data_IF_546838648513
#
_entry.id   IF_546838648513
#
_cell.length_a   1.000
_cell.length_b   1.000
_cell.length_c   1.000
_cell.angle_alpha   90.00
_cell.angle_beta   90.00
_cell.angle_gamma   90.00
#
_symmetry.space_group_name_H-M   'P 1'
#
loop_
_entity.id
_entity.type
_entity.pdbx_description
1 polymer ?
#
# COMPACT_ATOMS: atom_id res chain seq x y z
N UNK A 1 0.19 -3.90 -25.22
CA UNK A 1 -0.81 -4.96 -26.00
C UNK A 1 -0.91 -5.95 -24.25
N UNK A 2 -2.44 -5.99 -24.14
CA UNK A 2 -2.80 -6.80 -23.26
C UNK A 2 -3.09 -8.54 -23.42
N UNK A 3 -2.05 -9.02 -24.15
CA UNK A 3 -1.43 -10.69 -23.99
C UNK A 3 -1.42 -10.92 -22.87
N UNK A 4 -2.55 -12.08 -22.95
CA UNK A 4 -2.21 -13.50 -22.09
C UNK A 4 -0.92 -13.80 -21.68
N UNK A 5 -0.44 -15.04 -20.60
CA UNK A 5 1.22 -15.32 -20.60
C UNK A 5 0.85 -16.48 -21.77
N UNK A 6 1.42 -16.95 -23.11
CA UNK A 6 1.42 -17.81 -23.86
C UNK A 6 1.18 -19.22 -22.93
N UNK A 7 1.70 -19.46 -21.91
CA UNK A 7 1.69 -21.28 -21.31
C UNK A 7 0.16 -20.89 -20.71
N UNK A 8 -0.56 -19.53 -20.47
CA UNK A 8 -1.94 -19.75 -19.98
C UNK A 8 -2.87 -20.37 -21.05
N UNK A 9 -3.31 -21.64 -20.43
CA UNK A 9 -4.27 -22.91 -20.92
C UNK A 9 -5.98 -22.47 -20.30
N UNK A 10 -6.29 -21.93 -20.75
CA UNK A 10 -7.75 -21.58 -20.02
C UNK A 10 -8.57 -22.78 -20.03
N UNK A 11 -8.85 -23.90 -21.15
CA UNK A 11 -9.71 -24.79 -21.31
C UNK A 11 -8.88 -26.16 -20.25
N UNK A 12 -7.76 -26.04 -19.47
CA UNK A 12 -7.49 -26.89 -18.31
C UNK A 12 -6.37 -25.96 -17.16
N UNK A 13 -7.49 -24.92 -17.36
CA UNK A 13 -7.73 -23.79 -15.99
C UNK A 13 -8.49 -23.32 -15.62
N UNK A 14 -8.66 -24.57 -13.87
CA UNK A 14 -10.00 -24.41 -13.54
C UNK A 14 -10.22 -22.96 -12.50
N UNK A 15 -9.15 -21.86 -12.42
CA UNK A 15 -8.98 -20.37 -11.88
C UNK A 15 -8.06 -19.80 -12.14
N UNK A 16 -7.43 -18.78 -11.60
CA UNK A 16 -6.60 -17.78 -11.42
C UNK A 16 -6.44 -16.68 -10.45
N UNK A 17 -5.37 -16.86 -9.75
CA UNK A 17 -5.44 -15.49 -8.68
C UNK A 17 -4.48 -14.89 -9.72
N UNK A 18 -4.71 -13.48 -9.20
CA UNK A 18 -3.76 -12.39 -10.19
C UNK A 18 -3.84 -11.77 -8.79
N UNK A 19 -2.11 -11.53 -8.66
CA UNK A 19 -1.18 -10.74 -7.98
C UNK A 19 -0.89 -9.58 -8.75
N UNK A 20 -0.52 -8.20 -8.11
CA UNK A 20 -0.53 -7.17 -8.77
C UNK A 20 -0.55 -6.96 -9.64
N UNK A 21 -1.66 -7.23 -10.54
CA UNK A 21 -2.71 -7.07 -11.64
C UNK A 21 -3.00 -5.40 -11.55
N UNK A 22 -2.46 -4.30 -11.76
CA UNK A 22 -2.90 -3.04 -11.34
C UNK A 22 -2.68 -2.26 -12.76
N UNK A 23 -2.78 -2.78 -13.86
CA UNK A 23 -3.88 -2.18 -14.98
C UNK A 23 -5.46 -2.33 -15.14
N UNK A 24 -5.75 -1.60 -15.45
CA UNK A 24 -7.37 -1.94 -15.11
C UNK A 24 -7.84 -2.30 -16.18
N UNK A 25 -7.60 -2.09 -17.53
CA UNK A 25 -7.88 -2.59 -18.64
C UNK A 25 -7.63 -4.23 -18.88
N UNK A 26 -6.50 -4.43 -18.58
CA UNK A 26 -6.04 -5.94 -18.49
C UNK A 26 -7.03 -6.31 -17.49
N UNK A 27 -7.23 -6.24 -16.03
CA UNK A 27 -8.00 -6.97 -14.92
C UNK A 27 -9.14 -6.91 -15.57
N UNK A 28 -10.10 -6.22 -16.25
CA UNK A 28 -11.45 -6.26 -16.84
C UNK A 28 -11.62 -6.94 -18.51
N UNK A 29 -10.30 -7.21 -18.88
CA UNK A 29 -9.80 -8.31 -20.10
C UNK A 29 -9.95 -9.33 -19.52
N UNK A 30 -9.03 -9.61 -18.54
CA UNK A 30 -9.02 -11.17 -17.61
C UNK A 30 -10.50 -11.43 -17.22
N UNK A 31 -11.29 -10.37 -17.12
CA UNK A 31 -12.71 -11.11 -16.32
C UNK A 31 -13.51 -11.28 -17.14
N UNK A 32 -12.92 -10.90 -18.59
CA UNK A 32 -13.83 -11.81 -19.69
C UNK A 32 -13.86 -12.77 -19.98
N UNK A 33 -12.93 -13.95 -19.43
CA UNK A 33 -11.83 -15.43 -19.90
C UNK A 33 -13.28 -16.42 -19.42
N UNK A 34 -14.27 -16.19 -18.93
CA UNK A 34 -15.25 -16.98 -18.10
C UNK A 34 -14.90 -17.98 -16.76
N UNK A 35 -14.14 -18.37 -16.52
CA UNK A 35 -13.24 -18.85 -15.66
C UNK A 35 -12.78 -18.23 -14.27
N UNK A 36 -13.43 -18.93 -13.13
CA UNK A 36 -13.48 -18.03 -11.21
C UNK A 36 -11.92 -17.57 -11.62
N UNK A 37 -12.14 -15.99 -10.79
CA UNK A 37 -10.71 -15.16 -10.92
C UNK A 37 -10.96 -14.59 -9.13
N UNK A 38 -9.46 -14.43 -8.61
CA UNK A 38 -9.67 -13.90 -7.20
C UNK A 38 -8.27 -12.72 -7.54
N UNK A 39 -8.48 -11.49 -7.00
CA UNK A 39 -7.85 -10.55 -7.50
C UNK A 39 -6.88 -10.71 -6.03
N UNK A 40 -6.10 -10.39 -5.35
CA UNK A 40 -4.85 -10.17 -4.94
C UNK A 40 -4.39 -8.82 -4.80
N UNK A 41 -5.19 -7.47 -4.23
CA UNK A 41 -5.18 -6.44 -4.34
C UNK A 41 -5.52 -6.17 -6.10
N UNK A 42 -6.08 -4.91 -6.64
CA UNK A 42 -6.17 -4.61 -7.85
C UNK A 42 -6.00 -3.01 -8.12
N UNK A 43 -5.72 -2.65 -9.36
CA UNK A 43 -6.23 -1.38 -10.16
C UNK A 43 -6.83 -0.41 -9.01
N UNK A 44 -6.23 0.69 -8.95
CA UNK A 44 -7.23 1.81 -8.19
C UNK A 44 -8.86 1.55 -8.72
N UNK A 45 -10.04 1.34 -7.81
CA UNK A 45 -11.02 1.13 -8.09
C UNK A 45 -12.34 2.46 -8.02
N UNK A 46 -11.75 3.66 -7.29
CA UNK A 46 -12.19 5.12 -7.72
C UNK A 46 -12.84 5.19 -8.44
N UNK A 47 -14.25 5.56 -8.78
CA UNK A 47 -14.83 5.72 -9.77
C UNK A 47 -14.88 5.19 -11.31
N UNK A 48 -14.71 3.79 -10.51
CA UNK A 48 -14.69 2.79 -12.00
C UNK A 48 -15.89 1.71 -12.02
N UNK A 49 -16.19 0.90 -12.53
CA UNK A 49 -16.94 -0.36 -12.80
C UNK A 49 -16.11 -1.24 -12.06
N UNK A 50 -17.10 -2.10 -10.75
CA UNK A 50 -16.51 -3.03 -10.17
C UNK A 50 -15.73 -4.34 -11.16
N UNK A 51 -14.79 -5.36 -10.58
CA UNK A 51 -14.65 -6.28 -11.53
C UNK A 51 -15.18 -7.70 -11.57
N UNK A 52 -15.52 -8.50 -11.88
CA UNK A 52 -16.77 -9.41 -12.08
C UNK A 52 -15.84 -10.72 -11.51
N UNK A 53 -15.09 -10.34 -10.16
CA UNK A 53 -14.12 -11.11 -9.74
C UNK A 53 -14.52 -11.14 -7.81
N UNK A 54 -14.19 -12.35 -7.26
CA UNK A 54 -13.63 -12.01 -6.03
C UNK A 54 -12.30 -11.26 -5.49
N UNK A 55 -12.02 -10.68 -4.42
CA UNK A 55 -10.85 -9.13 -4.34
C UNK A 55 -10.35 -10.02 -2.89
N UNK A 56 -9.49 -10.18 -2.42
CA UNK A 56 -8.48 -10.11 -1.26
C UNK A 56 -7.96 -9.01 -1.34
N UNK A 57 -7.81 -7.93 0.04
CA UNK A 57 -6.77 -6.95 0.40
C UNK A 57 -6.28 -7.80 1.66
N UNK A 58 -5.28 -6.58 2.21
CA UNK A 58 -5.15 -6.47 3.61
C UNK A 58 -5.87 -5.21 4.20
N UNK A 59 -5.76 -5.05 5.47
CA UNK A 59 -6.38 -4.22 6.03
C UNK A 59 -5.87 -2.73 6.08
N UNK A 60 -6.14 -2.32 5.28
CA UNK A 60 -5.42 -0.90 4.45
C UNK A 60 -5.34 0.54 5.76
N UNK A 61 -6.44 0.90 6.33
CA UNK A 61 -6.89 1.97 7.21
C UNK A 61 -6.61 2.18 8.95
N UNK A 62 -6.71 0.92 9.69
CA UNK A 62 -7.09 0.92 11.05
C UNK A 62 -5.66 1.16 11.70
N UNK A 63 -4.45 0.62 11.20
CA UNK A 63 -3.51 0.80 11.75
C UNK A 63 -2.63 2.23 11.54
N UNK A 64 -2.98 2.76 10.01
CA UNK A 64 -2.74 3.83 9.64
C UNK A 64 -3.03 4.92 10.54
N UNK A 65 -4.37 4.89 10.69
CA UNK A 65 -4.87 5.76 11.47
C UNK A 65 -4.66 5.38 13.13
N UNK A 66 -4.12 4.53 13.78
CA UNK A 66 -3.34 4.10 15.08
C UNK A 66 -2.12 4.58 15.15
N UNK A 67 -1.28 4.82 13.99
CA UNK A 67 -0.40 5.46 14.08
C UNK A 67 -0.06 6.69 13.88
N UNK A 68 -0.79 7.05 13.25
CA UNK A 68 -0.94 9.00 13.16
C UNK A 68 -2.03 9.20 14.40
N UNK A 69 -2.48 8.79 15.47
CA UNK A 69 -2.97 9.25 16.45
C UNK A 69 -1.95 8.82 17.43
N UNK A 70 -1.06 8.27 17.74
CA UNK A 70 0.19 7.81 18.38
C UNK A 70 0.87 8.91 17.88
N UNK A 71 1.44 9.46 16.64
CA UNK A 71 2.21 10.13 15.89
C UNK A 71 2.00 11.61 16.81
N UNK A 72 0.91 11.61 16.92
CA UNK A 72 -0.15 13.39 17.30
C UNK A 72 0.19 13.12 18.73
N UNK A 73 0.28 11.90 19.40
CA UNK A 73 -0.12 11.94 20.77
C UNK A 73 1.36 12.40 21.53
N UNK A 74 2.58 12.04 20.75
CA UNK A 74 3.58 11.88 20.84
C UNK A 74 3.92 13.21 20.32
N UNK A 75 3.10 14.43 20.13
CA UNK A 75 3.71 15.53 19.83
C UNK A 75 4.04 16.02 18.40
N UNK A 76 3.96 15.01 17.72
CA UNK A 76 4.25 15.33 16.02
C UNK A 76 2.69 16.63 15.29
N UNK A 77 2.86 17.17 14.45
CA UNK A 77 1.77 18.28 14.14
C UNK A 77 2.19 18.45 12.46
N UNK A 78 2.81 17.75 11.90
CA UNK A 78 2.95 17.95 10.30
C UNK A 78 3.36 16.36 9.48
N UNK A 79 2.41 15.70 9.82
CA UNK A 79 2.36 14.14 9.15
C UNK A 79 2.30 14.47 7.76
N UNK A 80 3.28 13.72 7.06
CA UNK A 80 2.65 13.77 5.41
C UNK A 80 2.73 12.10 4.94
N UNK A 81 2.05 11.84 3.58
CA UNK A 81 2.11 11.03 3.11
C UNK A 81 3.40 10.40 1.75
N UNK A 82 3.95 9.59 1.79
CA UNK A 82 5.04 9.13 1.26
C UNK A 82 4.26 8.43 0.61
N UNK A 83 4.30 8.26 -1.05
CA UNK A 83 3.89 7.02 -2.15
C UNK A 83 2.85 7.88 -3.22
N UNK A 84 2.66 6.49 -4.26
CA UNK A 84 2.24 6.73 -5.21
C UNK A 84 0.32 6.13 -4.99
N UNK A 85 -0.41 7.01 -5.01
CA UNK A 85 -1.60 7.14 -4.32
C UNK A 85 -2.71 6.32 -5.55
N UNK A 86 -1.91 6.43 -6.80
CA UNK A 86 -2.52 6.11 -8.05
C UNK A 86 -2.27 4.77 -8.55
N UNK A 87 -1.41 4.05 -7.86
CA UNK A 87 -0.70 2.62 -7.83
C UNK A 87 -1.36 1.74 -7.74
N UNK A 88 -2.01 1.53 -7.25
CA UNK A 88 -2.90 0.18 -7.02
C UNK A 88 -3.71 0.53 -5.89
N UNK A 89 -4.97 -0.41 -5.33
CA UNK A 89 -6.17 -0.15 -4.35
C UNK A 89 -5.55 0.00 -3.19
N UNK A 90 -4.78 -1.10 -2.43
CA UNK A 90 -4.10 -1.24 -1.54
C UNK A 90 -2.77 0.67 -1.44
N UNK A 91 -2.78 1.24 -1.98
CA UNK A 91 -2.03 2.61 -1.98
C UNK A 91 -2.92 3.68 -1.47
N UNK A 92 -3.94 3.32 -2.49
CA UNK A 92 -4.93 4.30 -2.46
C UNK A 92 -5.97 4.27 -1.19
N UNK A 93 -6.38 3.29 -0.41
CA UNK A 93 -7.23 3.32 0.80
C UNK A 93 -5.82 3.41 1.74
N UNK A 94 -4.44 3.54 1.92
CA UNK A 94 -3.62 3.60 2.87
C UNK A 94 -3.53 5.65 2.87
N UNK A 95 -3.72 5.99 1.82
CA UNK A 95 -3.65 7.55 1.35
C UNK A 95 -4.68 8.21 1.67
N UNK A 96 -5.83 7.64 1.70
CA UNK A 96 -7.30 8.20 1.99
C UNK A 96 -7.21 7.63 3.39
N UNK A 97 -6.69 6.65 3.83
CA UNK A 97 -6.53 6.52 5.79
C UNK A 97 -5.64 7.86 6.41
N UNK A 98 -4.56 7.92 5.39
CA UNK A 98 -4.04 8.89 6.03
C UNK A 98 -4.86 10.60 6.03
N UNK A 99 -5.43 10.89 4.93
CA UNK A 99 -6.30 12.20 4.78
C UNK A 99 -6.96 12.18 5.62
N UNK A 100 -7.85 10.82 5.89
CA UNK A 100 -9.15 10.97 7.06
C UNK A 100 -8.84 11.40 8.05
N UNK A 101 -7.28 10.88 8.70
CA UNK A 101 -7.05 11.34 9.84
C UNK A 101 -6.46 12.81 10.09
N UNK A 102 -5.30 12.80 8.77
CA UNK A 102 -5.18 14.10 9.01
C UNK A 102 -6.18 15.54 8.97
N UNK A 103 -7.08 15.18 8.27
CA UNK A 103 -8.07 16.44 8.47
C UNK A 103 -8.87 16.05 9.59
N UNK A 104 -9.16 15.01 10.14
CA UNK A 104 -9.53 14.77 12.07
C UNK A 104 -8.49 15.45 12.82
N UNK A 105 -7.36 15.66 12.59
CA UNK A 105 -6.35 16.03 13.44
C UNK A 105 -5.99 17.95 12.87
N UNK A 106 -6.73 18.10 11.97
CA UNK A 106 -7.00 19.49 11.63
C UNK A 106 -5.60 19.98 10.63
N UNK A 107 -4.56 18.83 10.06
CA UNK A 107 -2.92 19.08 9.44
C UNK A 107 -3.21 19.19 8.49
N UNK A 108 -2.39 19.64 7.38
CA UNK A 108 -2.34 19.88 5.94
C UNK A 108 -1.85 18.96 5.53
N UNK A 109 -2.72 18.42 4.14
CA UNK A 109 -2.55 16.77 3.15
C UNK A 109 -1.45 17.35 2.40
N UNK A 110 -1.45 18.49 2.03
CA UNK A 110 -0.85 18.90 0.72
C UNK A 110 0.75 18.99 0.61
N UNK A 111 1.11 17.57 0.73
CA UNK A 111 2.95 17.41 0.55
C UNK A 111 2.92 16.78 -0.50
N UNK A 112 4.18 17.79 -1.15
CA UNK A 112 4.91 16.98 -2.60
C UNK A 112 5.20 15.51 -2.47
N UNK A 113 5.60 15.18 -1.24
CA UNK A 113 5.91 13.60 -1.39
C UNK A 113 4.77 12.86 -1.91
N UNK A 114 3.75 13.11 -2.24
CA UNK A 114 2.31 12.38 -2.45
C UNK A 114 2.19 12.05 -3.62
N UNK A 115 2.72 11.06 -4.79
CA UNK A 115 2.70 11.12 -6.19
C UNK A 115 1.56 10.68 -6.33
N UNK A 116 0.95 11.87 -7.48
CA UNK A 116 -0.44 11.42 -8.37
C UNK A 116 -0.24 10.84 -9.50
N UNK A 117 1.30 10.20 -10.11
CA UNK A 117 1.83 9.87 -11.55
C UNK A 117 3.16 8.94 -11.14
N UNK A 118 3.26 7.81 -12.02
CA UNK A 118 3.65 6.71 -11.66
C UNK A 118 5.54 7.26 -11.58
N UNK A 119 5.59 7.29 -10.79
CA UNK A 119 7.22 7.70 -10.29
C UNK A 119 8.58 6.78 -10.70
N UNK A 120 9.12 7.29 -11.83
CA UNK A 120 10.16 6.19 -12.85
C UNK A 120 11.15 5.73 -11.35
N UNK A 121 11.89 4.74 -11.93
CA UNK A 121 12.61 3.68 -11.28
C UNK A 121 13.49 4.29 -10.47
N UNK A 122 13.47 5.45 -10.10
CA UNK A 122 14.73 6.52 -8.26
C UNK A 122 13.65 6.77 -7.58
N UNK A 123 12.85 6.24 -6.88
CA UNK A 123 12.06 6.81 -5.95
C UNK A 123 12.66 7.76 -4.95
N UNK A 124 14.20 7.12 -4.63
CA UNK A 124 14.68 8.25 -3.76
C UNK A 124 15.20 9.49 -4.10
N UNK A 125 15.40 9.36 -5.37
CA UNK A 125 15.51 10.90 -6.30
C UNK A 125 14.57 12.26 -6.11
N UNK A 126 13.21 11.19 -6.54
CA UNK A 126 12.04 11.68 -6.91
C UNK A 126 11.53 12.29 -5.03
N UNK A 127 11.76 11.43 -4.03
CA UNK A 127 11.69 12.05 -2.89
C UNK A 127 12.65 13.33 -2.38
N UNK A 128 14.04 13.07 -2.58
CA UNK A 128 15.04 13.50 -2.47
C UNK A 128 14.83 15.63 -3.09
N UNK A 129 14.12 15.32 -4.45
CA UNK A 129 13.87 16.61 -5.10
C UNK A 129 12.46 17.27 -4.74
N UNK A 130 11.64 16.22 -4.35
CA UNK A 130 10.36 17.03 -3.75
C UNK A 130 10.64 17.87 -2.18
N UNK A 131 11.84 17.05 -1.33
CA UNK A 131 11.68 17.24 -0.10
C UNK A 131 12.56 19.21 -0.36
N UNK A 132 13.37 18.79 -1.08
CA UNK A 132 14.39 19.81 -0.77
C UNK A 132 14.19 21.60 -1.17
N UNK A 133 12.64 21.44 -1.99
CA UNK A 133 11.91 22.43 -2.11
C UNK A 133 11.42 23.07 -0.89
N UNK A 134 10.82 22.08 0.00
CA UNK A 134 9.41 22.17 0.85
C UNK A 134 9.90 23.63 2.05
N UNK A 135 9.07 24.13 2.38
CA UNK A 135 9.51 25.46 2.69
C UNK A 135 9.18 25.23 4.52
N UNK A 136 8.67 24.22 4.75
CA UNK A 136 8.67 23.46 6.38
C UNK A 136 8.52 21.65 6.10
N UNK A 137 9.94 21.60 6.74
CA UNK A 137 9.53 20.07 6.41
C UNK A 137 8.32 19.38 7.48
N UNK A 138 8.50 18.34 6.94
CA UNK A 138 7.19 17.56 7.92
C UNK A 138 8.07 16.80 8.79
N UNK A 139 7.27 16.56 10.28
CA UNK A 139 7.82 16.18 11.41
C UNK A 139 7.85 14.48 11.65
N UNK A 140 7.28 13.73 10.85
CA UNK A 140 6.21 12.36 10.03
C UNK A 140 6.37 12.14 9.20
N UNK A 141 5.93 10.93 8.57
CA UNK A 141 5.54 10.53 7.16
C UNK A 141 4.98 9.36 7.63
N UNK A 142 4.22 8.72 6.71
CA UNK A 142 3.43 7.38 6.89
C UNK A 142 3.36 7.27 5.13
N UNK A 143 4.39 6.31 5.05
CA UNK A 143 4.51 5.71 3.67
C UNK A 143 3.78 4.50 2.74
N UNK A 144 3.55 4.69 1.71
CA UNK A 144 2.61 3.54 1.13
C UNK A 144 3.30 1.97 1.20
N UNK A 145 4.50 2.26 1.52
CA UNK A 145 4.93 0.51 1.98
C UNK A 145 6.56 1.09 2.53
N UNK A 146 7.48 -0.33 2.66
CA UNK A 146 8.49 -0.33 3.25
C UNK A 146 9.86 0.60 2.59
N UNK A 147 9.82 -0.23 1.42
CA UNK A 147 10.64 0.24 0.31
C UNK A 147 10.68 1.97 0.31
N UNK A 148 9.19 2.52 -0.14
CA UNK A 148 9.34 3.85 -0.11
C UNK A 148 9.90 4.37 0.85
N UNK A 149 9.78 3.81 2.60
CA UNK A 149 10.18 4.14 3.51
C UNK A 149 11.37 4.15 3.73
N UNK A 150 12.11 3.55 2.97
CA UNK A 150 13.86 3.17 3.17
C UNK A 150 14.23 3.95 1.96
N UNK A 151 13.87 4.01 1.25
CA UNK A 151 14.07 5.46 0.11
C UNK A 151 13.98 6.93 0.77
N UNK A 152 13.08 7.02 1.28
CA UNK A 152 12.74 8.30 2.11
C UNK A 152 13.83 8.65 3.43
N UNK A 153 13.80 7.87 3.71
CA UNK A 153 15.13 7.58 5.36
C UNK A 153 16.20 8.20 4.33
N UNK A 154 16.78 7.78 2.59
CA UNK A 154 18.09 7.73 2.29
C UNK A 154 17.81 9.28 1.70
N UNK A 155 16.90 9.84 1.21
CA UNK A 155 16.42 11.11 0.99
C UNK A 155 17.19 12.15 2.21
N UNK A 156 16.40 11.72 3.05
CA UNK A 156 16.63 12.49 4.42
C UNK A 156 17.80 12.81 5.03
N UNK A 157 18.65 11.76 4.84
CA UNK A 157 19.82 11.78 5.40
C UNK A 157 20.68 12.63 4.56
N UNK A 158 20.35 12.62 2.85
CA UNK A 158 20.66 13.46 1.93
C UNK A 158 20.70 14.34 2.55
N UNK A 159 19.49 14.84 3.07
CA UNK A 159 18.99 16.47 3.30
C UNK A 159 19.85 17.37 4.91
N UNK A 160 20.54 16.03 5.53
CA UNK A 160 21.30 16.39 7.07
C UNK A 160 19.94 16.54 8.11
N UNK A 161 18.69 15.09 7.99
CA UNK A 161 17.90 14.83 8.74
C UNK A 161 18.42 13.79 9.23
N UNK A 162 17.92 13.18 10.51
CA UNK A 162 17.83 12.42 11.59
C UNK A 162 16.99 11.52 11.54
N UNK A 163 17.06 10.22 10.97
CA UNK A 163 15.69 9.70 11.78
C UNK A 163 16.01 8.52 12.67
N UNK A 164 15.21 8.48 14.26
CA UNK A 164 14.05 8.95 14.67
C UNK A 164 14.14 10.64 14.95
N UNK A 165 15.68 11.19 15.41
CA UNK A 165 15.36 12.15 16.43
C UNK A 165 14.85 13.66 15.61
N UNK A 166 15.23 13.65 14.64
CA UNK A 166 14.19 14.71 13.43
C UNK A 166 13.16 14.72 13.35
N UNK A 167 12.66 13.68 12.55
CA UNK A 167 11.73 13.09 11.86
C UNK A 167 11.18 11.51 12.09
N UNK A 168 10.15 11.21 12.09
CA UNK A 168 9.28 9.64 12.40
C UNK A 168 9.14 8.93 10.85
N UNK A 169 8.93 7.99 11.02
CA UNK A 169 9.11 7.35 9.39
C UNK A 169 8.14 6.07 9.96
N UNK A 170 7.07 5.90 9.50
CA UNK A 170 6.41 4.48 9.51
C UNK A 170 6.29 3.92 8.04
N UNK A 171 6.41 2.37 7.66
CA UNK A 171 5.96 1.84 6.32
C UNK A 171 4.68 1.13 6.43
N UNK A 172 4.88 0.28 5.72
CA UNK A 172 3.75 -0.61 5.52
C UNK A 172 4.43 -2.17 4.39
N UNK A 173 3.74 -3.40 5.25
CA UNK A 173 3.92 -4.59 4.82
C UNK A 173 5.10 -5.32 5.77
N UNK A 174 5.99 -5.27 6.59
CA UNK A 174 6.73 -5.32 7.64
C UNK A 174 7.63 -6.35 6.34
N UNK A 175 8.06 -5.74 5.74
CA UNK A 175 8.93 -6.56 4.98
C UNK A 175 10.53 -7.28 5.84
N UNK A 176 11.14 -7.94 5.09
CA UNK A 176 12.21 -8.42 5.92
C UNK A 176 13.31 -7.60 5.85
N UNK A 177 13.83 -6.17 5.13
CA UNK A 177 14.74 -5.71 4.91
C UNK A 177 14.14 -4.24 6.21
N UNK A 178 13.33 -4.05 6.29
CA UNK A 178 12.52 -3.51 7.38
C UNK A 178 12.88 -3.75 8.99
N UNK A 179 13.29 -4.73 9.00
CA UNK A 179 13.66 -5.35 10.42
C UNK A 179 14.90 -4.86 10.87
N UNK A 180 15.83 -4.84 9.82
CA UNK A 180 17.50 -4.80 9.68
C UNK A 180 18.02 -3.64 9.47
N UNK A 181 16.72 -3.08 8.22
CA UNK A 181 17.17 -1.69 7.96
C UNK A 181 17.83 -0.87 8.98
N UNK A 182 18.59 0.37 8.70
CA UNK A 182 19.20 1.85 9.90
C UNK A 182 18.53 2.70 9.99
N UNK A 183 17.54 3.25 10.74
CA UNK A 183 17.09 2.93 11.91
C UNK A 183 16.15 1.54 11.37
N UNK A 184 16.25 0.70 12.47
CA UNK A 184 14.84 -0.62 12.29
C UNK A 184 13.92 0.51 11.54
N UNK A 185 12.95 -0.23 11.31
CA UNK A 185 11.22 0.30 10.19
C UNK A 185 10.37 0.25 11.12
N UNK A 186 9.48 0.74 12.02
CA UNK A 186 8.13 0.78 11.95
C UNK A 186 7.26 0.54 11.05
N UNK A 187 6.53 -0.39 11.27
CA UNK A 187 6.02 -0.80 9.83
C UNK A 187 4.45 -1.85 10.19
N UNK A 188 3.77 -1.70 9.57
CA UNK A 188 2.53 -1.73 9.40
C UNK A 188 2.38 -3.57 8.74
N UNK A 189 1.95 -4.89 9.58
CA UNK A 189 2.75 -5.83 9.05
C UNK A 189 1.75 -6.97 8.90
N UNK A 190 1.72 -7.34 7.40
CA UNK A 190 0.55 -8.09 6.80
C UNK A 190 1.03 -9.57 7.11
N UNK A 191 -0.02 -10.04 7.45
CA UNK A 191 -0.16 -11.62 7.43
C UNK A 191 -0.41 -12.59 6.49
N UNK A 192 0.83 -12.37 5.32
CA UNK A 192 1.44 -13.15 4.05
C UNK A 192 0.33 -14.73 3.91
N UNK A 193 0.93 -15.54 5.28
CA UNK A 193 0.10 -16.95 5.49
C UNK A 193 -1.23 -16.47 5.28
N UNK A 194 -1.85 -15.72 6.45
CA UNK A 194 -3.26 -15.91 6.20
C UNK A 194 -3.73 -15.17 4.71
N UNK A 195 -3.13 -14.70 4.39
CA UNK A 195 -3.60 -14.27 2.91
C UNK A 195 -3.52 -15.25 2.05
N UNK A 196 -2.90 -16.01 2.11
CA UNK A 196 -2.37 -16.99 1.19
C UNK A 196 -3.58 -18.35 1.22
N UNK A 197 -3.49 -18.78 2.19
CA UNK A 197 -4.97 -19.24 2.58
C UNK A 197 -5.65 -18.68 2.27
N UNK A 198 -6.85 -17.41 2.69
CA UNK A 198 -7.63 -16.72 2.28
C UNK A 198 -8.00 -16.81 0.77
N UNK A 199 -6.86 -16.44 0.24
CA UNK A 199 -7.13 -16.10 -1.12
C UNK A 199 -7.57 -17.91 -1.61
N UNK A 200 -6.47 -19.27 -1.17
CA UNK A 200 -7.06 -20.46 -1.59
C UNK A 200 -8.20 -20.55 -1.56
N UNK A 201 -8.64 -20.82 -0.10
CA UNK A 201 -10.19 -21.25 0.05
C UNK A 201 -11.21 -19.95 -0.97
N UNK A 202 -10.93 -18.62 -1.15
CA UNK A 202 -12.25 -17.66 -2.20
C UNK A 202 -11.96 -18.60 -3.02
N UNK A 203 -10.95 -19.13 -3.99
CA UNK A 203 -11.24 -19.24 -5.70
C UNK A 203 -11.45 -20.48 -5.28
N UNK A 204 -11.04 -21.63 -4.15
CA UNK A 204 -12.10 -23.06 -4.23
C UNK A 204 -13.53 -22.90 -3.79
N UNK A 205 -13.76 -22.01 -3.01
CA UNK A 205 -15.27 -21.71 -3.02
C UNK A 205 -16.12 -21.04 -4.31
N UNK A 206 -15.00 -20.13 -5.41
CA UNK A 206 -15.76 -19.81 -6.64
C UNK A 206 -15.78 -20.52 -7.15
N UNK A 207 -15.02 -21.89 -7.52
CA UNK A 207 -14.93 -23.04 -8.87
C UNK A 207 -16.25 -23.54 -8.16
N UNK A 208 -16.28 -23.75 -7.56
CA UNK A 208 -17.57 -24.64 -6.67
C UNK A 208 -18.78 -24.80 -6.34
N UNK A 209 -19.01 -22.85 -6.45
CA UNK A 209 -20.31 -22.12 -6.12
C UNK A 209 -20.01 -21.47 -7.03
N UNK A 210 -19.67 -21.26 -8.34
CA UNK A 210 -19.73 -20.10 -9.26
C UNK A 210 -20.69 -18.64 -9.28
N UNK A 211 -21.92 -19.23 -8.93
CA UNK A 211 -23.28 -18.41 -9.04
C UNK A 211 -23.33 -17.88 -7.75
N UNK A 212 -22.69 -17.64 -6.94
CA UNK A 212 -22.53 -16.44 -5.43
C UNK A 212 -22.07 -15.29 -6.21
N UNK A 213 -22.61 -14.11 -5.06
CA UNK A 213 -22.34 -12.78 -5.70
C UNK A 213 -20.77 -13.03 -5.48
N UNK A 214 -19.81 -11.97 -6.13
CA UNK A 214 -18.53 -11.56 -6.01
C UNK A 214 -18.07 -11.01 -4.06
N UNK A 215 -17.26 -11.17 -3.67
CA UNK A 215 -16.83 -11.13 -2.82
C UNK A 215 -15.76 -10.40 -2.69
N UNK A 216 -15.86 -9.21 -1.63
CA UNK A 216 -14.21 -8.80 -1.55
C UNK A 216 -14.32 -9.08 0.19
N UNK A 217 -12.92 -9.25 0.45
CA UNK A 217 -12.33 -9.64 1.93
C UNK A 217 -10.96 -9.08 2.18
N UNK A 218 -10.70 -8.38 3.64
CA UNK A 218 -9.88 -8.04 4.06
C UNK A 218 -9.30 -9.02 4.82
N UNK A 219 -7.77 -9.41 5.12
CA UNK A 219 -7.27 -9.40 6.22
C UNK A 219 -6.64 -8.93 6.98
N UNK A 220 -6.49 -9.25 8.71
CA UNK A 220 -6.28 -7.84 9.60
C UNK A 220 -4.85 -7.87 9.57
N UNK A 221 -4.09 -6.80 9.93
CA UNK A 221 -2.65 -6.24 9.78
C UNK A 221 -2.54 -5.64 11.45
N UNK A 222 -0.88 -5.89 11.65
CA UNK A 222 -0.95 -5.06 13.14
C UNK A 222 0.73 -3.90 12.71
N UNK A 223 0.27 -2.91 13.25
CA UNK A 223 1.65 -2.20 13.91
C UNK A 223 2.45 -2.62 14.88
N UNK A 224 4.13 -2.77 14.28
CA UNK A 224 4.99 -3.00 14.82
C UNK A 224 5.76 -1.91 14.81
N UNK A 225 5.78 -1.01 16.03
CA UNK A 225 6.50 -0.46 16.55
C UNK A 225 8.33 -0.91 16.44
N UNK A 226 9.38 0.58 16.15
CA UNK A 226 10.80 0.15 16.17
C UNK A 226 11.27 1.50 15.92
N UNK A 227 12.63 1.66 15.62
CA UNK A 227 13.42 2.74 15.77
C UNK A 227 13.01 3.62 15.54
N UNK A 228 12.61 3.24 14.06
CA UNK A 228 12.57 5.03 13.28
C UNK A 228 11.22 5.39 13.68
N UNK A 229 10.86 5.39 15.00
CA UNK A 229 9.46 6.10 15.40
C UNK A 229 9.71 6.11 16.88
N UNK A 230 10.79 5.69 17.39
CA UNK A 230 11.62 6.01 18.91
C UNK A 230 11.49 5.31 19.19
N UNK A 231 11.03 3.97 19.00
CA UNK A 231 10.51 2.71 20.35
C UNK A 231 11.74 1.57 19.84
#
# INVERSE_FOLDING_TARGET
ANELPPSLNIEHTAGIICFEVFDYDYAQMLCTLGIPLLFVDTPVMEMRPPLQADRLYMENRIEIQNMMAQMVQRGRKRIAFAGDKEHCQSFHERYRAYKDAAEHFGMATDWPTCATQKVQPNYSEYLYQSLRGCPTMPDAFICANDFIAMDLINALHRLGYSVPDDIWICGFDDSQEASYFSPRLTSIHIHGQIMGYAAANLLMTRIEEPSLNYRTVYTETNLILRESTGD
#
